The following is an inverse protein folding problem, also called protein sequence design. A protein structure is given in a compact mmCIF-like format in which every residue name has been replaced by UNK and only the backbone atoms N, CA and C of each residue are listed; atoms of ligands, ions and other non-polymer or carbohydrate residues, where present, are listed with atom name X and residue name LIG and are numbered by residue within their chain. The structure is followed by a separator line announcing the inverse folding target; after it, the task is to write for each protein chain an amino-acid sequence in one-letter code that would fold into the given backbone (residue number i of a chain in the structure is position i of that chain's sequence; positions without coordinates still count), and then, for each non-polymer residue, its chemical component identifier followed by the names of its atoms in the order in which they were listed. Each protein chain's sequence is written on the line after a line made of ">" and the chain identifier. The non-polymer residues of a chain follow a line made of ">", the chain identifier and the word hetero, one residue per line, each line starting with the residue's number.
data_IF_125642186093
#
_entry.id   IF_125642186093
#
_cell.length_a   1.000
_cell.length_b   1.000
_cell.length_c   1.000
_cell.angle_alpha   90.00
_cell.angle_beta   90.00
_cell.angle_gamma   90.00
#
_symmetry.space_group_name_H-M   'P 1'
#
loop_
_entity.id
_entity.type
_entity.pdbx_description
1 polymer ?
#
# COMPACT_ATOMS: atom_id res chain seq x y z
N UNK A 1 -34.61 9.75 50.20
CA UNK A 1 -35.96 8.72 49.24
C UNK A 1 -35.93 9.02 48.51
N UNK A 2 -35.54 7.60 47.69
CA UNK A 2 -35.67 7.26 46.06
C UNK A 2 -35.03 8.24 45.26
N UNK A 3 -34.70 7.59 43.88
CA UNK A 3 -34.45 6.32 43.59
C UNK A 3 -33.83 6.05 41.87
N UNK A 4 -33.48 5.40 41.57
CA UNK A 4 -32.78 5.41 39.88
C UNK A 4 -33.33 5.38 39.37
N UNK A 5 -32.73 5.83 37.62
CA UNK A 5 -32.83 4.96 37.01
C UNK A 5 -31.71 5.09 35.69
N UNK A 6 -30.91 4.10 35.00
CA UNK A 6 -30.21 4.13 33.82
C UNK A 6 -30.85 4.04 32.88
N UNK A 7 -29.67 5.22 32.06
CA UNK A 7 -30.25 4.68 30.47
C UNK A 7 -28.79 3.64 30.07
N UNK A 8 -28.91 2.33 29.43
CA UNK A 8 -28.90 1.82 27.96
C UNK A 8 -29.33 2.24 27.19
N UNK A 9 -28.77 2.07 26.07
CA UNK A 9 -29.56 1.41 24.60
C UNK A 9 -28.29 1.69 23.58
N UNK A 10 -27.76 0.17 23.18
CA UNK A 10 -26.92 0.14 22.30
C UNK A 10 -27.78 0.51 20.71
N UNK A 11 -27.62 0.59 19.66
CA UNK A 11 -28.02 0.57 18.25
C UNK A 11 -27.43 -0.26 17.71
N UNK A 12 -28.11 -1.38 17.29
CA UNK A 12 -27.63 -2.55 16.62
C UNK A 12 -27.90 -1.80 15.30
N UNK A 13 -27.03 -1.53 14.28
CA UNK A 13 -26.98 -1.67 12.95
C UNK A 13 -27.50 -2.89 12.06
N UNK A 14 -28.73 -3.22 11.59
CA UNK A 14 -29.13 -4.27 10.99
C UNK A 14 -28.38 -4.23 9.54
N UNK A 15 -27.69 -5.18 9.44
CA UNK A 15 -26.80 -5.58 7.94
C UNK A 15 -28.10 -6.41 7.24
N UNK A 16 -28.67 -5.99 5.90
CA UNK A 16 -28.89 -6.41 4.74
C UNK A 16 -28.33 -7.86 4.34
N UNK A 17 -29.50 -8.74 3.77
CA UNK A 17 -28.45 -10.08 3.72
C UNK A 17 -27.50 -10.18 2.32
N UNK A 18 -27.80 -8.79 1.26
CA UNK A 18 -27.27 -8.77 0.46
C UNK A 18 -25.69 -8.52 0.95
N UNK A 19 -25.30 -8.22 1.86
CA UNK A 19 -23.70 -7.92 2.21
C UNK A 19 -23.11 -8.78 2.57
N UNK A 20 -23.53 -10.21 2.54
CA UNK A 20 -22.13 -11.48 3.18
C UNK A 20 -22.06 -12.02 2.09
N UNK A 21 -22.18 -11.68 0.80
CA UNK A 21 -20.95 -12.28 0.00
C UNK A 21 -19.57 -11.32 -0.14
N UNK A 22 -19.60 -10.34 0.14
CA UNK A 22 -18.22 -9.33 0.22
C UNK A 22 -17.56 -9.04 1.41
N UNK A 23 -18.09 -9.59 2.03
CA UNK A 23 -17.63 -10.18 3.71
C UNK A 23 -16.64 -11.25 3.99
N UNK A 24 -16.57 -12.16 3.43
CA UNK A 24 -15.67 -13.55 3.54
C UNK A 24 -14.67 -12.96 2.50
N UNK A 25 -14.37 -12.20 1.99
CA UNK A 25 -13.05 -11.54 1.38
C UNK A 25 -12.37 -10.69 2.78
N UNK A 26 -13.02 -10.00 3.73
CA UNK A 26 -12.84 -9.58 4.87
C UNK A 26 -12.37 -10.64 5.92
N UNK A 27 -11.95 -11.61 5.88
CA UNK A 27 -10.82 -12.71 6.20
C UNK A 27 -10.20 -11.92 7.47
N UNK A 28 -10.93 -11.65 8.64
CA UNK A 28 -10.11 -11.49 9.88
C UNK A 28 -9.94 -13.26 10.41
N UNK A 29 -8.72 -13.91 10.31
CA UNK A 29 -8.57 -15.24 10.90
C UNK A 29 -8.87 -15.13 12.22
N UNK A 30 -9.56 -15.07 12.81
CA UNK A 30 -9.73 -15.31 14.18
C UNK A 30 -8.61 -16.63 14.84
N UNK A 31 -7.32 -16.04 14.84
CA UNK A 31 -6.42 -16.36 15.75
C UNK A 31 -7.81 -17.62 17.29
N UNK A 32 -7.39 -19.02 17.34
CA UNK A 32 -8.19 -19.32 18.34
C UNK A 32 -7.49 -18.74 20.07
N UNK A 33 -8.66 -18.13 20.55
CA UNK A 33 -8.22 -17.59 21.86
C UNK A 33 -7.34 -19.25 22.50
N UNK A 34 -6.31 -18.70 23.27
CA UNK A 34 -5.47 -19.80 23.91
C UNK A 34 -6.58 -19.70 25.17
N UNK A 35 -6.73 -21.27 25.42
CA UNK A 35 -7.14 -21.26 26.50
C UNK A 35 -6.12 -20.77 28.02
N UNK A 36 -6.73 -20.87 28.82
CA UNK A 36 -5.93 -19.70 29.85
C UNK A 36 -5.66 -20.79 30.82
N UNK A 37 -5.73 -21.96 30.67
CA UNK A 37 -5.55 -23.23 31.30
C UNK A 37 -3.93 -24.35 31.52
N UNK A 38 -2.92 -23.97 30.62
CA UNK A 38 -1.67 -24.53 30.30
C UNK A 38 -0.69 -23.77 30.95
N UNK A 39 -0.21 -24.32 32.24
CA UNK A 39 0.97 -23.90 32.72
C UNK A 39 2.20 -24.81 31.95
N UNK A 40 2.67 -23.96 30.87
CA UNK A 40 3.80 -24.52 30.18
C UNK A 40 4.82 -22.77 30.54
N UNK A 41 6.06 -23.74 31.09
CA UNK A 41 7.39 -22.84 31.45
C UNK A 41 8.00 -22.24 29.71
N UNK A 42 8.28 -21.32 29.56
CA UNK A 42 9.18 -20.74 28.52
C UNK A 42 9.67 -19.27 29.32
N UNK A 43 10.96 -19.00 28.71
CA UNK A 43 11.60 -18.11 28.99
C UNK A 43 11.50 -16.33 29.33
N UNK A 44 11.58 -15.82 30.65
CA UNK A 44 11.96 -14.50 30.24
C UNK A 44 12.19 -13.79 29.75
N UNK A 45 12.31 -13.13 28.87
CA UNK A 45 12.87 -12.14 27.55
C UNK A 45 11.65 -11.74 27.06
N UNK A 46 10.55 -10.64 27.68
CA UNK A 46 9.54 -9.46 27.15
C UNK A 46 10.56 -7.93 27.89
N UNK A 47 11.32 -7.23 26.85
CA UNK A 47 11.56 -5.90 26.98
C UNK A 47 10.64 -4.88 26.75
N UNK A 48 10.04 -4.76 28.17
CA UNK A 48 9.07 -3.63 28.28
C UNK A 48 9.78 -2.36 27.17
N UNK A 49 8.88 -1.98 26.10
CA UNK A 49 8.78 -0.60 25.84
C UNK A 49 8.33 0.55 26.79
N UNK A 50 9.82 1.07 26.83
CA UNK A 50 9.84 2.94 27.68
C UNK A 50 9.73 3.77 26.70
N UNK A 51 8.93 4.33 26.91
CA UNK A 51 8.65 5.78 26.30
C UNK A 51 10.37 6.71 26.76
N UNK A 52 10.96 7.27 25.65
CA UNK A 52 12.07 7.90 25.55
C UNK A 52 11.22 9.51 25.11
N UNK A 53 11.49 10.59 26.75
CA UNK A 53 10.75 11.78 26.83
C UNK A 53 11.95 12.46 26.00
N UNK A 54 11.47 13.68 25.61
CA UNK A 54 11.66 14.89 25.10
C UNK A 54 12.56 15.50 26.10
N UNK A 55 13.85 15.91 25.11
CA UNK A 55 14.36 17.65 25.59
C UNK A 55 15.41 18.03 25.11
N UNK A 56 16.15 19.25 25.19
CA UNK A 56 15.42 20.41 24.54
C UNK A 56 16.44 21.18 23.37
N UNK A 57 15.84 22.41 23.06
CA UNK A 57 16.17 23.46 21.87
C UNK A 57 17.47 24.17 22.50
N UNK A 58 18.28 24.64 21.69
CA UNK A 58 19.39 25.60 21.40
C UNK A 58 20.15 25.96 20.62
N UNK A 59 20.34 26.50 19.13
CA UNK A 59 20.39 27.65 19.58
C UNK A 59 21.70 28.64 18.93
N UNK A 60 21.29 29.55 17.89
CA UNK A 60 22.56 30.35 17.24
C UNK A 60 23.63 29.81 16.54
N UNK A 61 23.89 29.98 15.34
CA UNK A 61 24.78 31.46 15.06
C UNK A 61 24.88 31.54 13.66
N UNK A 62 24.48 32.43 12.55
CA UNK A 62 25.44 33.40 11.80
C UNK A 62 26.20 33.08 10.37
N UNK A 63 26.41 33.37 9.15
CA UNK A 63 27.49 34.15 8.31
C UNK A 63 27.67 33.16 7.29
N UNK A 64 27.08 33.77 5.77
CA UNK A 64 27.81 34.54 5.50
C UNK A 64 28.67 34.41 4.20
N UNK A 65 28.57 34.78 3.45
CA UNK A 65 29.24 35.55 1.80
C UNK A 65 29.78 34.41 0.87
N UNK A 66 28.98 34.26 -0.06
CA UNK A 66 29.65 34.66 -1.27
C UNK A 66 30.69 33.56 -1.52
N UNK A 67 31.01 33.01 -2.90
CA UNK A 67 31.04 33.39 -4.61
C UNK A 67 31.38 32.81 -5.39
N UNK A 68 30.63 33.49 -6.30
CA UNK A 68 31.07 33.33 -7.88
C UNK A 68 30.92 31.88 -9.02
N UNK A 69 30.23 32.17 -9.97
CA UNK A 69 29.90 31.65 -11.06
C UNK A 69 31.32 31.84 -12.33
N UNK A 70 30.83 30.81 -13.61
CA UNK A 70 31.55 31.16 -14.71
C UNK A 70 32.17 29.78 -14.73
N UNK A 71 32.48 29.43 -16.27
CA UNK A 71 31.61 29.41 -17.56
C UNK A 71 31.16 28.20 -18.26
N UNK A 72 30.35 28.93 -18.88
CA UNK A 72 30.00 27.86 -20.86
C UNK A 72 31.37 27.54 -21.72
N UNK A 73 31.80 26.45 -22.02
CA UNK A 73 32.24 26.13 -23.48
C UNK A 73 31.17 25.60 -23.93
N UNK A 74 31.08 26.42 -25.53
CA UNK A 74 30.56 26.17 -27.29
C UNK A 74 31.68 25.64 -27.30
N UNK A 75 31.73 24.94 -28.54
CA UNK A 75 32.37 24.85 -29.88
C UNK A 75 31.78 23.76 -30.64
N UNK A 76 30.88 23.81 -31.69
CA UNK A 76 31.58 23.92 -32.84
C UNK A 76 32.06 22.34 -33.53
N UNK A 77 31.62 21.72 -34.79
CA UNK A 77 31.54 22.35 -36.02
C UNK A 77 31.28 20.74 -36.82
N UNK A 78 30.33 20.69 -37.83
CA UNK A 78 30.21 20.16 -38.90
C UNK A 78 30.45 18.75 -39.52
N UNK A 79 30.00 18.15 -39.88
CA UNK A 79 30.17 17.46 -41.56
C UNK A 79 30.97 16.20 -41.24
N UNK A 80 30.44 15.28 -41.92
CA UNK A 80 30.47 14.48 -43.22
C UNK A 80 29.77 12.73 -43.33
N UNK A 81 29.17 13.30 -44.51
CA UNK A 81 28.38 12.34 -45.54
C UNK A 81 29.61 11.13 -45.42
N UNK A 82 29.22 9.69 -45.65
CA UNK A 82 29.77 8.82 -45.98
C UNK A 82 28.83 7.38 -45.82
N UNK A 83 27.91 7.72 -47.12
CA UNK A 83 27.45 6.14 -47.84
C UNK A 83 28.60 5.19 -47.76
N UNK A 84 28.09 3.92 -47.46
CA UNK A 84 28.75 2.30 -47.96
C UNK A 84 27.75 1.60 -47.16
N UNK A 85 27.17 0.58 -48.14
CA UNK A 85 26.60 -0.41 -48.21
C UNK A 85 27.30 -1.40 -47.43
N UNK A 86 27.37 -2.19 -46.78
CA UNK A 86 27.64 -3.77 -46.58
C UNK A 86 27.57 -4.31 -45.58
N UNK A 87 26.90 -5.31 -45.92
CA UNK A 87 26.82 -7.20 -45.13
C UNK A 87 25.67 -6.75 -43.91
N UNK A 88 24.28 -7.18 -44.60
CA UNK A 88 23.28 -8.46 -43.93
C UNK A 88 24.11 -9.43 -42.86
N UNK A 89 24.66 -9.34 -41.75
CA UNK A 89 25.21 -10.25 -40.77
C UNK A 89 23.80 -10.32 -39.63
N UNK A 90 22.83 -10.98 -40.08
CA UNK A 90 21.98 -11.53 -39.65
C UNK A 90 22.41 -12.13 -38.11
N UNK A 91 22.57 -11.70 -36.85
CA UNK A 91 22.46 -11.52 -35.74
C UNK A 91 21.21 -12.16 -35.19
N UNK A 92 20.98 -13.78 -35.91
CA UNK A 92 20.48 -14.74 -34.63
C UNK A 92 21.01 -15.27 -33.02
N UNK A 93 20.63 -13.83 -32.70
CA UNK A 93 20.59 -13.69 -31.62
C UNK A 93 19.47 -14.96 -30.50
N UNK A 94 19.39 -15.82 -31.07
CA UNK A 94 18.67 -16.91 -29.77
C UNK A 94 19.18 -16.23 -28.61
N UNK A 95 17.87 -15.65 -28.38
CA UNK A 95 17.73 -15.90 -26.68
C UNK A 95 17.44 -16.92 -26.04
N UNK A 96 18.55 -17.15 -25.60
CA UNK A 96 18.77 -18.52 -24.68
C UNK A 96 18.35 -17.67 -23.54
N UNK A 97 17.23 -17.57 -22.79
CA UNK A 97 16.82 -17.38 -21.65
C UNK A 97 17.71 -18.14 -20.57
N UNK A 98 18.15 -17.59 -19.59
CA UNK A 98 18.61 -18.13 -19.15
C UNK A 98 17.74 -19.17 -18.23
N UNK A 99 17.81 -20.38 -18.28
CA UNK A 99 17.05 -21.32 -16.97
C UNK A 99 17.58 -20.38 -15.53
N UNK A 100 16.43 -20.03 -14.87
CA UNK A 100 17.02 -19.05 -13.72
C UNK A 100 16.99 -20.46 -12.66
N UNK A 101 18.25 -20.27 -12.26
CA UNK A 101 18.26 -21.74 -10.36
C UNK A 101 16.94 -21.51 -10.26
N UNK A 102 16.31 -22.82 -9.23
CA UNK A 102 15.34 -22.28 -8.36
C UNK A 102 16.01 -21.61 -7.35
N UNK A 103 17.29 -21.68 -6.73
CA UNK A 103 17.85 -21.12 -5.31
C UNK A 103 18.53 -19.69 -4.97
N UNK A 104 17.60 -19.17 -6.25
CA UNK A 104 17.93 -17.42 -6.28
C UNK A 104 16.14 -16.32 -6.16
N UNK A 105 14.69 -17.27 -6.23
CA UNK A 105 13.70 -16.44 -6.39
C UNK A 105 13.35 -16.13 -4.89
N UNK A 106 12.92 -14.55 -5.43
CA UNK A 106 12.74 -13.88 -4.48
C UNK A 106 11.00 -14.09 -4.37
N UNK A 107 10.30 -14.39 -3.09
CA UNK A 107 8.78 -14.22 -3.05
C UNK A 107 8.52 -12.84 -2.97
N UNK A 108 7.50 -12.26 -3.19
CA UNK A 108 7.15 -11.15 -3.75
C UNK A 108 5.96 -10.66 -2.82
N UNK A 109 5.65 -9.80 -1.89
CA UNK A 109 4.13 -9.32 -1.22
C UNK A 109 4.53 -7.72 -1.79
N UNK A 110 3.11 -7.62 -2.40
CA UNK A 110 3.21 -6.42 -3.20
C UNK A 110 1.66 -5.82 -1.82
N UNK A 111 2.00 -4.52 -0.88
CA UNK A 111 1.16 -4.09 0.51
C UNK A 111 0.44 -2.63 -0.12
N UNK A 112 -0.70 -2.79 -1.05
CA UNK A 112 -1.52 -1.42 -1.23
C UNK A 112 -2.02 -0.77 -0.36
N UNK A 113 -1.88 0.78 0.02
CA UNK A 113 -2.81 1.40 0.54
C UNK A 113 -4.21 1.55 0.07
N UNK A 114 -4.99 1.98 0.41
CA UNK A 114 -6.77 2.39 -0.07
C UNK A 114 -6.82 3.43 -0.79
N UNK A 115 -6.39 4.37 0.26
CA UNK A 115 -7.28 6.00 0.07
C UNK A 115 -5.85 6.74 -0.25
N UNK A 116 -6.40 7.32 -1.10
CA UNK A 116 -5.86 8.09 -2.46
C UNK A 116 -4.78 7.62 -3.14
N UNK A 117 -4.97 6.34 -3.28
CA UNK A 117 -3.97 4.78 -3.75
C UNK A 117 -4.85 4.18 -5.11
N UNK A 118 -5.08 3.37 -4.19
CA UNK A 118 -6.25 2.88 -5.46
C UNK A 118 -7.59 3.17 -5.18
N UNK A 119 -8.08 4.18 -4.28
CA UNK A 119 -9.69 4.92 -4.03
C UNK A 119 -8.98 5.93 -4.41
N UNK A 120 -9.86 6.83 -5.11
CA UNK A 120 -9.92 8.25 -4.62
C UNK A 120 -10.40 9.21 -4.06
N UNK A 121 -10.20 8.65 -2.76
CA UNK A 121 -10.98 9.20 -1.31
C UNK A 121 -11.24 10.46 -1.18
N UNK A 122 -10.27 11.47 -0.86
CA UNK A 122 -10.21 12.69 -0.94
C UNK A 122 -11.32 13.56 -2.07
N UNK A 123 -10.84 12.96 -3.31
CA UNK A 123 -11.98 13.41 -4.70
C UNK A 123 -13.26 12.79 -4.71
N UNK A 124 -13.31 11.96 -4.19
CA UNK A 124 -14.57 11.48 -3.30
C UNK A 124 -15.57 12.19 -2.50
N UNK A 125 -14.84 12.66 -1.69
CA UNK A 125 -15.46 13.04 -0.52
C UNK A 125 -15.73 14.72 -0.90
N UNK A 126 -15.05 15.12 -1.87
CA UNK A 126 -15.19 16.60 -1.65
C UNK A 126 -15.91 16.47 -3.14
N UNK A 127 -16.32 15.49 -3.69
CA UNK A 127 -17.66 15.42 -5.14
C UNK A 127 -19.22 15.56 -3.88
N UNK A 128 -18.65 14.38 -2.73
CA UNK A 128 -20.32 14.19 -2.06
C UNK A 128 -20.31 15.92 -1.61
N UNK A 129 -19.49 16.02 -1.00
CA UNK A 129 -19.95 17.43 -0.56
C UNK A 129 -20.24 18.58 -1.17
N UNK A 130 -20.10 18.77 -2.43
CA UNK A 130 -20.67 19.59 -3.30
C UNK A 130 -21.67 19.13 -3.49
N UNK A 131 -22.27 18.04 -2.91
CA UNK A 131 -23.95 17.40 -2.91
C UNK A 131 -24.84 17.53 -1.95
N UNK A 132 -23.98 18.65 -0.55
CA UNK A 132 -24.45 18.47 0.83
C UNK A 132 -24.42 17.28 1.39
N UNK A 133 -23.67 16.21 1.08
CA UNK A 133 -23.14 14.52 1.64
C UNK A 133 -21.97 14.17 2.13
N UNK A 134 -21.71 13.47 3.07
CA UNK A 134 -20.40 12.44 3.20
C UNK A 134 -20.66 11.18 2.50
N UNK A 135 -19.52 11.00 1.62
CA UNK A 135 -19.34 9.42 1.40
C UNK A 135 -19.41 8.46 2.31
N UNK A 136 -18.97 8.93 3.68
CA UNK A 136 -19.20 7.62 4.38
C UNK A 136 -20.62 7.64 4.87
N UNK A 137 -21.49 8.15 4.82
CA UNK A 137 -22.88 8.40 5.29
C UNK A 137 -23.94 8.45 4.58
N UNK A 138 -23.75 8.28 3.67
CA UNK A 138 -24.86 8.76 2.47
C UNK A 138 -25.60 7.20 2.32
N UNK A 139 -26.53 7.40 2.19
CA UNK A 139 -27.24 5.90 1.73
C UNK A 139 -27.49 5.15 0.66
N UNK A 140 -27.51 6.12 -0.79
CA UNK A 140 -26.89 6.06 -2.19
C UNK A 140 -26.03 7.08 -2.52
N UNK A 141 -25.38 6.78 -4.10
CA UNK A 141 -24.52 7.16 -4.71
C UNK A 141 -25.20 8.55 -5.08
N UNK A 142 -24.27 9.69 -4.65
CA UNK A 142 -24.90 11.58 -4.86
C UNK A 142 -25.05 11.41 -6.66
N UNK A 143 -25.75 12.65 -6.83
CA UNK A 143 -26.09 12.29 -8.28
C UNK A 143 -24.97 12.78 -8.93
N UNK A 144 -23.65 13.27 -8.84
CA UNK A 144 -22.77 13.86 -9.51
C UNK A 144 -22.12 12.61 -9.83
N UNK A 145 -21.88 11.43 -9.28
CA UNK A 145 -21.63 9.86 -9.84
C UNK A 145 -22.54 9.57 -11.01
N UNK A 146 -23.39 9.91 -10.72
CA UNK A 146 -24.34 9.52 -12.29
C UNK A 146 -24.15 9.92 -13.64
N UNK A 147 -22.80 11.21 -13.47
CA UNK A 147 -23.06 11.92 -14.93
C UNK A 147 -21.96 10.89 -15.79
N UNK A 148 -22.45 10.86 -17.07
CA UNK A 148 -21.59 10.37 -17.91
C UNK A 148 -19.86 10.12 -17.72
N UNK A 149 -19.74 11.57 -18.14
CA UNK A 149 -18.20 11.93 -17.90
C UNK A 149 -17.57 11.57 -16.59
N UNK A 150 -17.61 11.56 -15.80
CA UNK A 150 -17.69 10.96 -14.25
C UNK A 150 -17.53 9.81 -14.17
N UNK A 151 -18.28 8.88 -14.56
CA UNK A 151 -18.55 7.39 -14.62
C UNK A 151 -17.48 7.07 -15.79
N UNK A 152 -17.09 7.69 -16.46
CA UNK A 152 -16.40 7.81 -17.73
C UNK A 152 -14.66 7.50 -17.17
N UNK A 153 -14.45 8.45 -16.42
CA UNK A 153 -13.28 8.73 -15.45
C UNK A 153 -12.88 7.42 -14.62
N UNK A 154 -14.13 7.49 -13.84
CA UNK A 154 -13.90 6.19 -12.84
C UNK A 154 -13.85 5.00 -13.70
N UNK A 155 -14.25 4.74 -14.31
CA UNK A 155 -14.19 3.48 -15.75
C UNK A 155 -13.17 3.09 -15.41
N UNK A 156 -11.90 4.36 -16.22
CA UNK A 156 -10.90 4.20 -16.26
C UNK A 156 -9.90 3.79 -15.47
N UNK A 157 -10.12 4.60 -14.13
CA UNK A 157 -9.29 4.50 -13.23
C UNK A 157 -9.28 2.63 -12.51
N UNK A 158 -10.53 2.50 -12.61
CA UNK A 158 -10.99 0.96 -12.12
C UNK A 158 -10.03 -0.13 -13.18
N UNK A 159 -10.35 0.46 -14.06
CA UNK A 159 -9.66 -0.56 -15.41
C UNK A 159 -8.00 -0.26 -15.62
N UNK A 160 -7.85 0.64 -15.01
CA UNK A 160 -6.19 0.85 -14.75
C UNK A 160 -5.86 0.12 -13.10
N UNK A 161 -6.39 0.52 -11.84
CA UNK A 161 -6.25 -0.65 -10.69
C UNK A 161 -6.18 -2.22 -10.86
N UNK A 162 -7.37 -2.20 -11.74
CA UNK A 162 -7.67 -4.05 -12.14
C UNK A 162 -6.19 -4.60 -12.77
N UNK A 163 -5.89 -3.83 -13.72
CA UNK A 163 -4.45 -4.08 -14.38
C UNK A 163 -3.37 -4.35 -13.42
N UNK A 164 -3.38 -3.35 -12.83
CA UNK A 164 -1.91 -3.39 -12.09
C UNK A 164 -1.74 -4.47 -11.15
N UNK A 165 -3.10 -4.68 -10.30
CA UNK A 165 -3.18 -5.86 -9.26
C UNK A 165 -3.17 -7.50 -9.84
N UNK A 166 -4.01 -6.94 -11.12
CA UNK A 166 -3.30 -8.83 -11.92
C UNK A 166 -1.94 -8.85 -12.20
N UNK A 167 -1.10 -7.35 -12.67
CA UNK A 167 0.05 -7.80 -13.15
C UNK A 167 0.87 -8.02 -11.51
N UNK A 168 0.52 -7.52 -10.13
CA UNK A 168 1.17 -7.51 -9.11
C UNK A 168 0.92 -9.36 -8.39
N UNK A 169 -0.43 -9.59 -9.42
CA UNK A 169 -0.91 -11.37 -8.90
C UNK A 169 0.28 -12.48 -9.91
N UNK A 170 0.17 -11.76 -10.56
CA UNK A 170 1.19 -12.90 -11.71
C UNK A 170 2.47 -12.85 -10.91
N UNK A 171 2.70 -11.88 -10.01
CA UNK A 171 4.23 -11.92 -9.77
C UNK A 171 4.25 -12.22 -7.85
N UNK A 172 3.73 -12.37 -7.32
CA UNK A 172 3.89 -12.25 -5.69
C UNK A 172 2.19 -12.48 -5.17
N UNK A 173 2.42 -12.44 -3.79
CA UNK A 173 1.25 -12.02 -2.82
C UNK A 173 0.85 -10.68 -3.19
N UNK A 174 -0.45 -10.11 -3.46
CA UNK A 174 -1.05 -8.56 -3.53
C UNK A 174 -2.17 -8.54 -1.94
N UNK A 175 -1.64 -8.09 -1.01
CA UNK A 175 -2.91 -7.40 0.08
C UNK A 175 -2.98 -5.95 0.02
N UNK A 176 -4.20 -5.37 0.53
CA UNK A 176 -4.46 -3.85 0.84
C UNK A 176 -4.66 -3.98 2.47
N UNK A 177 -3.55 -2.81 2.90
CA UNK A 177 -3.78 -2.55 3.76
C UNK A 177 -4.05 -0.74 4.32
N UNK A 178 -5.21 -0.74 5.14
CA UNK A 178 -5.61 0.71 5.17
C UNK A 178 -5.92 0.94 6.48
N UNK A 179 -5.75 2.68 7.06
CA UNK A 179 -6.14 3.07 8.32
C UNK A 179 -7.26 3.37 8.30
N UNK A 180 -7.91 3.30 7.06
CA UNK A 180 -10.25 3.09 7.40
C UNK A 180 -10.27 2.04 8.08
N UNK A 181 -11.47 2.05 8.64
CA UNK A 181 -12.15 1.09 8.94
C UNK A 181 -12.46 0.09 8.05
N UNK A 182 -13.29 -1.65 8.41
CA UNK A 182 -13.45 -2.57 7.31
C UNK A 182 -14.81 -1.54 7.17
N UNK A 183 -15.64 -0.69 7.58
CA UNK A 183 -17.17 -0.49 7.31
C UNK A 183 -17.01 1.27 6.18
N UNK A 184 -15.95 1.73 6.54
CA UNK A 184 -15.18 3.05 5.57
C UNK A 184 -14.66 2.53 4.21
N UNK A 185 -13.85 1.27 4.07
CA UNK A 185 -13.26 0.55 3.18
C UNK A 185 -14.57 0.09 2.38
N UNK A 186 -15.53 -0.62 2.87
CA UNK A 186 -16.79 -0.92 1.97
C UNK A 186 -17.56 -0.65 1.32
N UNK A 187 -17.67 0.99 1.97
CA UNK A 187 -18.46 2.08 1.53
C UNK A 187 -17.52 2.67 0.54
N UNK A 188 -16.85 2.94 0.36
CA UNK A 188 -16.06 3.26 -0.82
C UNK A 188 -15.57 2.26 -1.71
N UNK A 189 -15.28 1.56 -1.62
CA UNK A 189 -15.56 0.16 -2.54
C UNK A 189 -16.42 0.04 -3.09
N UNK A 190 -17.65 0.09 -2.43
CA UNK A 190 -18.74 -0.18 -3.59
C UNK A 190 -19.36 0.95 -4.71
N UNK A 191 -17.78 2.19 -4.41
CA UNK A 191 -18.26 2.72 -5.51
C UNK A 191 -17.37 2.48 -6.80
N UNK A 192 -16.76 1.68 -6.67
CA UNK A 192 -15.67 1.09 -7.42
C UNK A 192 -15.76 -0.03 -7.82
N UNK A 193 -17.23 -0.63 -8.62
CA UNK A 193 -17.56 -2.09 -8.84
C UNK A 193 -16.67 -2.77 -9.25
N UNK A 194 -15.76 -2.40 -10.63
CA UNK A 194 -15.02 -3.50 -11.02
C UNK A 194 -13.99 -3.79 -9.99
N UNK A 195 -13.05 -2.65 -9.17
CA UNK A 195 -12.25 -3.05 -8.48
C UNK A 195 -12.79 -4.05 -7.46
N UNK A 196 -13.97 -3.62 -6.76
CA UNK A 196 -14.29 -5.17 -5.64
C UNK A 196 -14.71 -6.40 -6.41
N UNK A 197 -15.34 -6.33 -7.58
CA UNK A 197 -15.15 -7.86 -8.04
C UNK A 197 -13.76 -8.26 -8.45
N UNK A 198 -12.68 -7.45 -9.03
CA UNK A 198 -11.31 -8.09 -9.20
C UNK A 198 -10.55 -8.16 -7.90
N UNK A 199 -10.84 -7.94 -6.70
CA UNK A 199 -10.22 -8.01 -5.62
C UNK A 199 -10.67 -9.13 -5.02
N UNK A 200 -12.18 -9.83 -5.36
CA UNK A 200 -12.74 -11.27 -5.41
C UNK A 200 -12.22 -11.88 -5.84
N UNK A 201 -11.93 -11.57 -7.42
CA UNK A 201 -11.30 -12.25 -8.37
C UNK A 201 -10.03 -13.18 -8.19
N UNK A 202 -9.45 -12.28 -7.73
CA UNK A 202 -7.68 -12.58 -7.12
C UNK A 202 -7.71 -12.56 -6.23
N UNK A 203 -8.86 -12.95 -4.99
CA UNK A 203 -8.44 -13.35 -3.56
C UNK A 203 -7.46 -12.33 -3.18
N UNK A 204 -7.63 -11.23 -3.13
CA UNK A 204 -6.78 -9.49 -2.52
C UNK A 204 -6.96 -9.97 -0.62
N UNK A 205 -6.35 -10.40 0.13
CA UNK A 205 -6.56 -9.94 1.39
C UNK A 205 -6.63 -8.17 1.85
N UNK A 206 -7.51 -7.93 2.22
CA UNK A 206 -7.94 -6.64 2.67
C UNK A 206 -7.92 -6.21 4.25
N UNK A 207 -7.10 -5.63 4.72
CA UNK A 207 -6.73 -4.96 6.45
C UNK A 207 -6.86 -3.75 6.54
N UNK A 208 -7.81 -3.63 7.53
CA UNK A 208 -8.02 -2.29 8.49
C UNK A 208 -6.64 -2.82 9.42
N UNK A 209 -6.09 -1.75 8.91
CA UNK A 209 -5.00 -1.30 10.61
C UNK A 209 -5.81 -1.16 11.46
N UNK A 210 -6.90 0.18 11.32
CA UNK A 210 -7.51 0.47 12.33
C UNK A 210 -8.09 -0.09 13.20
N UNK A 211 -9.10 -0.97 12.68
CA UNK A 211 -9.79 -2.01 13.71
C UNK A 211 -9.05 -2.69 14.19
N UNK A 212 -7.81 -3.18 13.85
CA UNK A 212 -6.96 -4.14 14.61
C UNK A 212 -6.47 -3.45 15.60
N UNK A 213 -6.18 -2.12 15.52
CA UNK A 213 -5.18 -1.62 16.76
C UNK A 213 -5.83 -0.29 17.71
N UNK A 214 -7.16 -0.08 17.09
CA UNK A 214 -7.79 1.07 17.70
C UNK A 214 -8.38 0.45 18.67
N UNK A 215 -9.09 -0.18 18.95
CA UNK A 215 -9.41 -1.19 19.68
C UNK A 215 -8.70 -1.37 21.10
N UNK A 216 -7.82 -1.64 21.06
CA UNK A 216 -6.32 -1.78 21.87
C UNK A 216 -5.75 -0.19 22.24
N UNK A 217 -6.05 0.50 21.89
CA UNK A 217 -5.89 1.87 22.66
C UNK A 217 -4.37 2.48 21.70
N UNK A 218 -3.67 1.70 20.67
CA UNK A 218 -2.44 2.22 20.01
C UNK A 218 -2.93 3.29 19.28
N UNK A 219 -1.72 4.31 19.40
CA UNK A 219 -1.56 5.20 18.71
C UNK A 219 -1.58 5.53 16.81
N UNK A 220 -2.34 5.94 16.25
CA UNK A 220 -2.10 6.35 14.61
C UNK A 220 -0.98 5.67 13.94
N UNK A 221 -0.06 6.20 14.44
CA UNK A 221 1.26 5.67 13.87
C UNK A 221 2.20 4.42 13.89
N UNK A 222 1.07 3.72 15.15
CA UNK A 222 1.51 2.18 15.46
C UNK A 222 0.43 1.42 14.66
N UNK A 223 -0.76 1.56 14.13
CA UNK A 223 -1.68 1.03 13.21
C UNK A 223 -1.02 0.24 12.02
N UNK A 224 -0.10 0.77 11.23
CA UNK A 224 0.25 0.18 10.18
C UNK A 224 1.59 -0.58 10.52
N UNK A 225 2.61 -0.43 11.59
CA UNK A 225 3.52 -0.81 11.82
C UNK A 225 3.35 -2.50 12.66
N UNK A 226 1.61 -2.57 13.05
CA UNK A 226 1.40 -3.23 14.17
C UNK A 226 0.86 -4.29 12.95
N UNK A 227 0.21 -4.30 11.76
CA UNK A 227 -0.31 -5.01 10.69
C UNK A 227 0.69 -5.43 9.82
N UNK A 228 1.59 -4.74 9.67
CA UNK A 228 2.64 -5.13 8.29
C UNK A 228 3.38 -6.01 9.29
N UNK A 229 4.09 -6.12 10.38
CA UNK A 229 4.11 -7.08 10.58
C UNK A 229 3.83 -8.62 10.90
N UNK A 230 2.59 -8.01 11.20
CA UNK A 230 1.73 -9.64 10.86
C UNK A 230 1.30 -10.22 9.80
N UNK A 231 1.53 -9.15 8.89
CA UNK A 231 1.69 -9.65 7.65
C UNK A 231 2.46 -10.48 7.06
N UNK A 232 3.71 -9.99 7.11
CA UNK A 232 4.98 -9.78 6.54
C UNK A 232 5.50 -11.33 7.30
N UNK A 233 5.02 -10.99 8.40
CA UNK A 233 5.67 -12.69 9.11
C UNK A 233 4.86 -13.97 8.81
N UNK A 234 3.62 -13.85 8.61
CA UNK A 234 2.81 -14.63 7.93
C UNK A 234 3.32 -14.82 6.56
N UNK A 235 3.14 -13.77 5.56
CA UNK A 235 4.23 -14.45 4.25
C UNK A 235 5.25 -14.92 4.30
N UNK A 236 6.59 -14.40 5.29
CA UNK A 236 7.76 -15.44 5.33
C UNK A 236 7.74 -16.76 5.67
N UNK A 237 6.56 -17.04 7.07
CA UNK A 237 6.16 -18.37 7.07
C UNK A 237 5.74 -19.58 6.15
N UNK A 238 4.89 -18.85 4.97
CA UNK A 238 4.75 -19.24 3.67
C UNK A 238 5.75 -20.21 3.06
N UNK A 239 6.68 -19.17 2.80
CA UNK A 239 8.15 -19.61 1.96
C UNK A 239 9.33 -19.35 2.58
N UNK A 240 9.52 -19.92 3.85
CA UNK A 240 10.74 -19.54 4.90
C UNK A 240 12.53 -19.55 3.71
N UNK A 241 12.27 -20.18 3.10
CA UNK A 241 13.32 -20.60 2.20
C UNK A 241 13.62 -19.79 1.01
N UNK A 242 13.76 -18.70 0.63
CA UNK A 242 12.88 -17.89 -0.36
C UNK A 242 13.73 -16.45 0.37
N UNK A 243 14.15 -15.47 -0.45
CA UNK A 243 14.53 -14.12 0.00
C UNK A 243 13.07 -13.26 -0.25
N UNK A 244 13.27 -12.69 0.69
CA UNK A 244 11.31 -12.03 1.03
C UNK A 244 11.66 -10.07 -0.09
N UNK A 245 10.82 -10.36 -0.72
CA UNK A 245 10.84 -8.48 -1.45
C UNK A 245 9.34 -8.11 -0.87
N UNK A 246 9.64 -7.38 -0.01
CA UNK A 246 8.07 -6.38 0.47
C UNK A 246 8.49 -5.10 0.02
N UNK A 247 7.17 -4.99 -0.80
CA UNK A 247 7.12 -3.63 -1.08
C UNK A 247 5.54 -2.68 -0.61
N UNK A 248 5.79 -1.81 -0.10
CA UNK A 248 5.05 -0.97 0.19
C UNK A 248 4.58 -0.08 -1.17
N UNK A 249 2.78 0.43 -1.14
CA UNK A 249 2.67 1.23 -2.24
C UNK A 249 1.30 2.37 -1.84
N UNK A 250 2.06 3.64 -1.38
CA UNK A 250 1.22 4.62 -0.71
C UNK A 250 0.95 5.70 -1.13
N UNK A 251 -0.09 7.23 -0.87
CA UNK A 251 0.12 7.90 -0.72
C UNK A 251 0.61 8.83 0.83
N UNK A 252 1.04 8.20 1.43
CA UNK A 252 1.71 8.49 2.99
C UNK A 252 2.76 8.57 3.67
N UNK A 253 3.20 8.87 4.17
CA UNK A 253 4.91 8.67 4.69
C UNK A 253 4.77 7.69 5.60
N UNK A 254 3.39 7.30 6.46
CA UNK A 254 2.72 6.41 7.13
C UNK A 254 3.34 4.53 6.66
N UNK A 255 3.04 4.76 5.08
CA UNK A 255 3.50 3.07 4.59
C UNK A 255 4.93 2.90 4.74
N UNK A 256 6.15 4.10 4.10
CA UNK A 256 7.42 3.72 3.93
C UNK A 256 7.55 3.30 5.99
N UNK A 257 7.30 4.20 6.46
CA UNK A 257 7.74 4.35 8.06
C UNK A 257 7.53 2.73 9.08
N UNK A 258 5.99 2.37 8.40
CA UNK A 258 5.62 1.13 8.93
C UNK A 258 6.28 -0.08 8.27
N UNK A 259 7.01 0.32 6.69
CA UNK A 259 7.44 -1.13 6.32
C UNK A 259 9.02 -0.86 6.81
N UNK A 260 9.46 0.01 6.92
CA UNK A 260 10.73 0.10 7.64
C UNK A 260 11.26 -0.29 9.07
N UNK A 261 10.19 -0.14 9.94
CA UNK A 261 9.81 -0.68 11.63
C UNK A 261 10.00 -2.18 11.34
N UNK A 262 8.80 -2.47 10.15
CA UNK A 262 8.42 -4.19 10.20
C UNK A 262 9.86 -4.85 9.91
N UNK A 263 10.38 -4.11 8.87
CA UNK A 263 11.87 -4.85 8.39
C UNK A 263 13.02 -4.73 9.19
N UNK A 264 13.19 -3.96 10.20
CA UNK A 264 13.99 -3.69 11.48
C UNK A 264 13.57 -4.46 12.37
N UNK A 265 12.01 -5.13 12.75
CA UNK A 265 11.38 -5.65 14.02
C UNK A 265 11.79 -7.11 13.23
N UNK A 266 11.21 -7.55 12.39
CA UNK A 266 11.97 -9.05 12.26
C UNK A 266 13.41 -9.39 11.99
N UNK A 267 13.78 -8.56 11.23
CA UNK A 267 15.64 -8.88 11.72
C UNK A 267 16.19 -8.76 12.88
N UNK A 268 15.50 -7.78 14.15
CA UNK A 268 16.13 -8.13 15.21
C UNK A 268 15.91 -9.61 16.06
N UNK A 269 14.32 -9.63 15.77
CA UNK A 269 13.45 -10.24 16.45
C UNK A 269 13.55 -12.11 15.98
N UNK A 270 13.90 -12.04 14.94
CA UNK A 270 13.36 -13.38 14.11
C UNK A 270 15.38 -13.70 12.95
N UNK A 271 15.83 -12.63 13.35
CA UNK A 271 17.01 -13.08 12.42
C UNK A 271 16.49 -12.84 10.95
N UNK A 272 15.41 -12.52 10.24
CA UNK A 272 14.84 -12.55 8.99
C UNK A 272 15.43 -11.58 8.55
N UNK A 273 15.87 -11.65 7.24
CA UNK A 273 16.39 -10.48 6.14
C UNK A 273 15.32 -10.20 5.44
N UNK A 274 15.02 -9.32 5.22
CA UNK A 274 13.83 -8.91 4.35
C UNK A 274 14.20 -7.79 2.93
N UNK A 275 14.26 -7.81 1.55
CA UNK A 275 14.34 -6.36 0.60
C UNK A 275 12.80 -5.61 0.86
N UNK A 276 12.60 -4.56 1.79
CA UNK A 276 11.87 -3.65 1.70
C UNK A 276 11.77 -2.78 0.51
N UNK A 277 10.82 -2.73 -0.16
CA UNK A 277 10.89 -1.51 -1.03
C UNK A 277 9.69 -0.28 -1.01
N UNK A 278 9.86 0.96 -1.11
CA UNK A 278 8.28 1.53 -1.09
C UNK A 278 8.58 2.65 -2.41
N UNK A 279 6.59 2.82 -2.81
CA UNK A 279 6.81 3.55 -3.78
C UNK A 279 5.73 4.91 -3.21
N UNK A 280 5.54 5.56 -3.05
CA UNK A 280 5.10 6.83 -2.71
C UNK A 280 4.38 7.47 -3.88
N UNK A 281 3.04 7.76 -3.36
CA UNK A 281 2.30 8.23 -4.80
C UNK A 281 1.76 9.70 -3.90
N UNK A 282 1.86 11.00 -4.82
CA UNK A 282 1.47 12.24 -4.70
C UNK A 282 0.66 12.01 -3.71
N UNK A 283 -0.02 12.62 -2.91
CA UNK A 283 -0.76 13.23 -1.46
C UNK A 283 -2.03 13.73 -1.97
N UNK A 284 -3.09 12.79 -1.90
CA UNK A 284 -4.56 13.60 -2.09
C UNK A 284 -4.73 13.95 -3.46
N UNK A 285 -4.47 13.02 -4.94
CA UNK A 285 -3.81 13.07 -5.91
C UNK A 285 -5.62 13.30 -6.74
N UNK A 286 -5.67 13.81 -7.48
CA UNK A 286 -6.93 14.20 -8.86
C UNK A 286 -6.88 12.68 -9.37
N UNK A 287 -8.50 12.61 -9.58
CA UNK A 287 -9.21 11.14 -10.32
C UNK A 287 -7.66 11.06 -11.41
N UNK A 288 -7.54 11.84 -12.72
CA UNK A 288 -6.30 12.14 -13.63
C UNK A 288 -4.81 11.34 -12.98
N UNK A 289 -4.54 12.21 -12.06
CA UNK A 289 -3.33 11.93 -11.44
C UNK A 289 -3.44 10.62 -10.85
N UNK A 290 -3.62 10.16 -9.98
CA UNK A 290 -4.12 8.69 -9.42
C UNK A 290 -4.21 7.76 -10.66
N UNK A 291 -4.83 7.94 -11.89
CA UNK A 291 -4.76 6.93 -13.05
C UNK A 291 -3.29 7.06 -13.22
N UNK A 292 -3.01 7.67 -14.32
CA UNK A 292 -1.82 8.19 -14.96
C UNK A 292 -0.66 7.40 -13.56
N UNK A 293 -0.26 7.33 -12.11
CA UNK A 293 0.48 6.95 -10.96
C UNK A 293 0.54 5.37 -10.66
N UNK A 294 -0.86 4.87 -11.54
CA UNK A 294 -1.70 3.33 -11.23
C UNK A 294 -0.97 3.11 -12.55
N UNK A 295 -1.07 3.64 -14.12
CA UNK A 295 -0.52 3.17 -15.08
C UNK A 295 0.86 2.93 -15.31
N UNK A 296 1.38 3.88 -14.90
CA UNK A 296 2.68 3.99 -14.82
C UNK A 296 3.23 3.00 -14.04
N UNK A 297 2.87 2.71 -12.40
CA UNK A 297 3.41 1.65 -11.58
C UNK A 297 3.03 0.13 -12.58
N UNK A 298 2.04 0.16 -12.90
CA UNK A 298 1.66 -1.10 -13.64
C UNK A 298 2.60 -1.27 -15.18
N UNK A 299 3.07 -0.66 -15.49
CA UNK A 299 4.53 -0.42 -16.53
C UNK A 299 5.59 -0.81 -15.83
N UNK A 300 6.12 -0.20 -14.82
CA UNK A 300 7.11 -0.40 -14.06
C UNK A 300 6.90 -2.18 -13.77
N UNK A 301 6.01 -2.76 -12.92
CA UNK A 301 5.54 -4.06 -12.71
C UNK A 301 5.76 -4.67 -13.95
N UNK A 302 5.25 -4.31 -15.17
CA UNK A 302 5.38 -5.56 -16.48
C UNK A 302 7.01 -5.47 -17.08
N UNK A 303 7.83 -4.15 -16.87
CA UNK A 303 8.94 -4.23 -17.38
C UNK A 303 9.85 -4.90 -16.70
N UNK A 304 10.26 -4.60 -15.45
CA UNK A 304 10.95 -4.88 -14.24
C UNK A 304 10.88 -6.19 -13.41
N UNK A 305 11.57 -7.86 -14.17
CA UNK A 305 12.05 -8.39 -13.43
C UNK A 305 12.30 -7.85 -12.04
N UNK A 306 12.21 -7.45 -11.53
CA UNK A 306 12.14 -6.47 -10.12
C UNK A 306 13.68 -7.02 -9.17
N UNK A 307 14.78 -7.25 -9.84
CA UNK A 307 15.95 -7.20 -9.14
C UNK A 307 16.76 -5.83 -9.38
N UNK A 308 16.35 -5.01 -9.79
CA UNK A 308 16.80 -3.72 -10.19
C UNK A 308 15.95 -2.36 -8.77
N UNK A 309 17.21 -2.56 -7.62
CA UNK A 309 16.89 -1.36 -6.64
C UNK A 309 16.57 -0.12 -7.07
N UNK A 310 15.65 0.56 -7.34
CA UNK A 310 15.16 1.87 -7.52
C UNK A 310 15.20 2.34 -5.69
N UNK A 311 16.06 3.07 -5.26
CA UNK A 311 16.22 4.09 -4.46
C UNK A 311 16.34 4.95 -5.27
N UNK A 312 14.81 5.77 -5.18
CA UNK A 312 14.59 7.37 -5.50
C UNK A 312 14.69 7.96 -3.96
N UNK A 313 15.48 8.13 -3.40
CA UNK A 313 15.21 9.25 -2.24
C UNK A 313 15.99 10.53 -3.24
N UNK A 314 15.73 11.24 -2.76
CA UNK A 314 15.48 12.61 -2.54
C UNK A 314 15.18 13.59 -1.36
#
# INVERSE_FOLDING_TARGET
>A
MSSFSSLQSGSRIAVGPSDRTALSSFSLDKVPLRDPGSTGRVPAAVATFHQIADSPVHGTSSGGLKTEASPVRALTSMDSSGSLAESTELWQLAHVVPLRSPAEAFARLYIFDWDNTLCPTDWLCELYSRCGQSVYTAKRPCAALCSPVIKSRLAVLETSVRRLLQKCTERGQVVILSNATSIGLLKTLKLLPLVQRTLTELKVQVVSARDMCEPHGLPLEKWKDTALIRLVTAFINKCPQQKHSIMTIGDQQLEHIALHNAANHLQLSCGWECHPKCIKYVESPSLEALTRQTLFLTELVDRTSLSVALCLSE
#
